data_IF_165072289964
#
_entry.id   IF_165072289964
#
_cell.length_a   1.000
_cell.length_b   1.000
_cell.length_c   1.000
_cell.angle_alpha   90.00
_cell.angle_beta   90.00
_cell.angle_gamma   90.00
#
_symmetry.space_group_name_H-M   'P 1'
#
loop_
_entity.id
_entity.type
_entity.pdbx_description
1 polymer ?
#
# COMPACT_ATOMS: atom_id res chain seq x y z
N UNK A 1 5.68 -8.35 7.89
CA UNK A 1 5.09 -6.96 9.32
C UNK A 1 3.90 -6.72 9.50
N UNK A 2 3.87 -5.54 8.88
CA UNK A 2 2.62 -5.01 9.01
C UNK A 2 2.65 -3.80 7.89
N UNK A 3 1.98 -3.56 6.51
CA UNK A 3 1.54 -2.71 5.60
C UNK A 3 0.75 -1.69 5.57
N UNK A 4 0.94 -0.57 4.62
CA UNK A 4 -0.17 0.30 4.18
C UNK A 4 -0.35 -0.15 2.66
N UNK A 5 -1.36 0.29 2.10
CA UNK A 5 -1.54 0.18 0.57
C UNK A 5 -2.60 1.10 -0.14
N UNK A 6 -2.66 1.15 -1.52
CA UNK A 6 -3.58 1.49 -1.92
C UNK A 6 -4.83 0.65 -1.67
N UNK A 7 -6.19 0.47 -1.02
CA UNK A 7 -7.00 -0.62 -1.34
C UNK A 7 -8.34 -0.79 -2.49
N UNK A 8 -7.93 0.27 -3.52
CA UNK A 8 -8.41 0.40 -4.93
C UNK A 8 -7.24 -0.18 -5.44
N UNK A 9 -6.06 -0.94 -4.97
CA UNK A 9 -5.15 -2.08 -6.01
C UNK A 9 -5.08 -3.27 -5.23
N UNK A 10 -4.83 -3.43 -3.68
CA UNK A 10 -4.31 -4.29 -2.97
C UNK A 10 -5.24 -4.02 -1.45
N UNK A 11 -6.25 -4.48 -1.28
CA UNK A 11 -6.80 -4.46 -0.81
C UNK A 11 -6.27 -4.83 0.74
N UNK A 12 -7.36 -4.19 1.70
CA UNK A 12 -7.02 -4.70 3.54
C UNK A 12 -7.06 -5.90 3.17
N UNK A 13 -6.46 -6.23 4.61
CA UNK A 13 -6.29 -8.41 4.77
C UNK A 13 -5.69 -8.65 3.62
N UNK A 14 -4.82 -8.01 2.75
CA UNK A 14 -4.06 -9.18 1.91
C UNK A 14 -2.79 -9.57 2.12
N UNK A 15 -2.45 -10.53 2.05
CA UNK A 15 -0.70 -11.00 2.54
C UNK A 15 -0.19 -11.25 0.97
N UNK A 16 1.23 -9.86 1.67
CA UNK A 16 1.84 -10.53 0.34
C UNK A 16 3.49 -10.59 0.84
N UNK A 17 4.35 -11.34 -0.01
CA UNK A 17 5.92 -11.55 0.23
C UNK A 17 7.01 -10.45 -0.33
N UNK A 18 7.29 -9.78 0.45
CA UNK A 18 8.26 -9.11 0.56
C UNK A 18 9.54 -9.89 -0.14
N UNK A 19 10.41 -8.96 -0.84
CA UNK A 19 12.12 -10.42 -1.32
C UNK A 19 12.77 -8.56 -1.77
N UNK A 20 14.01 -8.96 -1.85
CA UNK A 20 15.33 -8.46 -2.40
C UNK A 20 15.48 -7.35 -1.64
N UNK A 21 15.07 -7.19 -0.15
CA UNK A 21 15.40 -6.26 0.64
C UNK A 21 16.50 -6.80 1.75
N UNK A 22 16.18 -8.03 2.18
CA UNK A 22 17.65 -8.32 3.18
C UNK A 22 17.18 -8.69 4.19
N UNK A 23 17.10 -8.05 5.23
CA UNK A 23 16.44 -7.36 6.83
C UNK A 23 15.12 -7.50 6.37
N UNK A 24 14.07 -6.79 5.63
CA UNK A 24 12.91 -6.82 5.32
C UNK A 24 12.38 -7.61 4.86
N UNK A 25 13.03 -9.05 4.17
CA UNK A 25 12.46 -9.90 3.29
C UNK A 25 11.00 -10.72 4.15
N UNK A 26 10.25 -11.04 3.98
CA UNK A 26 9.27 -11.88 4.17
C UNK A 26 7.68 -11.66 4.07
N UNK A 27 6.94 -11.97 4.67
CA UNK A 27 4.91 -11.50 4.65
C UNK A 27 4.95 -10.81 5.37
N UNK A 28 4.00 -9.86 4.88
CA UNK A 28 3.36 -8.79 5.57
C UNK A 28 1.94 -8.56 5.26
N UNK A 29 0.95 -8.57 5.92
CA UNK A 29 -0.20 -8.29 5.66
C UNK A 29 -0.38 -6.68 5.73
N UNK A 30 -1.53 -6.66 4.77
CA UNK A 30 -1.85 -5.05 4.71
C UNK A 30 -3.33 -4.75 5.29
N UNK A 31 -2.73 -3.78 6.52
CA UNK A 31 -3.97 -3.21 7.31
C UNK A 31 -4.33 -2.12 7.68
N UNK A 32 -3.52 -1.23 6.72
CA UNK A 32 -3.55 0.38 7.33
C UNK A 32 -3.81 0.96 5.60
N UNK A 33 -4.23 2.19 5.11
CA UNK A 33 -4.43 2.81 4.25
C UNK A 33 -3.52 4.45 4.37
N UNK A 34 -2.55 5.07 3.30
CA UNK A 34 -2.47 6.43 3.53
C UNK A 34 -2.84 6.93 2.36
N UNK A 35 -2.81 8.22 2.41
CA UNK A 35 -3.49 9.35 1.75
C UNK A 35 -2.17 9.59 0.18
N UNK A 36 -0.90 8.90 1.16
CA UNK A 36 0.04 9.70 -0.01
C UNK A 36 0.37 7.85 -0.71
N UNK A 37 -0.05 7.18 0.04
CA UNK A 37 -0.31 5.59 -0.79
C UNK A 37 -1.10 5.46 -1.54
N UNK A 38 -0.59 5.81 -2.84
CA UNK A 38 -1.25 5.42 -4.15
C UNK A 38 -0.81 4.30 -5.42
N UNK A 39 -1.62 3.72 -5.95
CA UNK A 39 -1.57 2.81 -6.95
C UNK A 39 -0.21 1.78 -6.43
N UNK A 40 0.50 1.29 -6.94
CA UNK A 40 1.11 0.52 -6.71
C UNK A 40 2.39 0.66 -5.59
N UNK A 41 1.87 1.32 -4.77
CA UNK A 41 2.54 1.62 -3.58
C UNK A 41 2.03 0.91 -2.43
N UNK A 42 2.89 0.47 -1.31
CA UNK A 42 2.89 -0.30 -0.08
C UNK A 42 3.87 1.04 0.33
N UNK A 43 3.49 0.66 1.98
CA UNK A 43 4.30 1.38 3.46
C UNK A 43 4.67 0.64 4.28
N UNK A 44 5.75 -0.07 4.65
CA UNK A 44 6.00 -0.87 5.45
C UNK A 44 6.28 -0.28 6.75
N UNK A 45 5.60 -1.27 7.77
CA UNK A 45 5.68 -0.50 8.79
C UNK A 45 7.23 -0.90 9.91
N UNK A 46 8.12 0.07 10.13
CA UNK A 46 9.30 -0.50 10.85
C UNK A 46 9.20 0.33 12.07
N UNK A 47 9.85 -0.02 13.19
CA UNK A 47 10.02 0.58 14.56
C UNK A 47 11.21 1.63 14.57
N UNK A 48 12.32 1.32 14.16
CA UNK A 48 13.31 2.50 14.28
C UNK A 48 12.56 3.15 12.71
N UNK A 49 12.79 4.82 12.95
CA UNK A 49 12.74 5.82 12.43
C UNK A 49 14.54 5.53 11.34
N UNK A 50 15.37 5.28 11.98
CA UNK A 50 16.46 5.22 11.47
C UNK A 50 16.20 4.18 10.28
N UNK A 51 16.03 3.32 10.39
CA UNK A 51 15.92 2.08 9.40
C UNK A 51 15.01 2.21 8.91
N UNK A 52 13.47 2.92 8.79
CA UNK A 52 12.90 3.54 7.58
C UNK A 52 13.74 4.70 7.14
N UNK A 53 14.64 5.59 7.20
CA UNK A 53 14.97 6.51 6.51
C UNK A 53 16.32 5.28 5.85
N UNK A 54 16.79 4.91 6.59
CA UNK A 54 18.04 3.86 6.01
C UNK A 54 17.67 3.49 4.63
N UNK A 55 16.31 2.52 4.72
CA UNK A 55 15.70 2.00 3.63
C UNK A 55 14.84 2.78 2.27
N UNK A 56 14.10 3.70 2.95
CA UNK A 56 13.92 4.72 2.13
C UNK A 56 12.93 4.03 0.82
N UNK A 57 12.85 5.17 0.20
CA UNK A 57 12.00 4.82 -0.89
C UNK A 57 12.36 4.16 -2.21
N UNK A 58 12.23 3.00 -2.57
CA UNK A 58 13.05 1.82 -3.37
C UNK A 58 11.63 1.16 -4.04
N UNK A 59 12.19 0.67 -5.28
CA UNK A 59 11.47 -0.42 -5.67
C UNK A 59 11.42 -1.68 -4.96
N UNK A 60 10.55 -3.05 -5.13
CA UNK A 60 10.53 -4.15 -4.48
C UNK A 60 9.87 -5.20 -5.01
N UNK A 61 10.64 -6.37 -4.97
CA UNK A 61 10.03 -7.52 -5.41
C UNK A 61 9.02 -8.25 -4.14
N UNK A 62 7.42 -8.15 -4.67
CA UNK A 62 6.54 -7.86 -4.45
C UNK A 62 5.59 -9.33 -4.72
N UNK A 63 5.45 -10.56 -4.18
CA UNK A 63 4.71 -11.28 -5.00
C UNK A 63 3.19 -11.36 -3.41
N UNK A 64 1.99 -11.63 -4.34
CA UNK A 64 0.46 -11.36 -3.62
C UNK A 64 0.79 -12.63 -3.21
N UNK A 65 0.07 -13.21 -1.93
CA UNK A 65 -0.18 -14.19 -1.49
C UNK A 65 -1.53 -14.61 -1.33
N UNK A 66 -2.17 -13.82 -1.08
CA UNK A 66 -3.91 -13.43 -0.98
C UNK A 66 -3.73 -11.86 -0.87
N UNK A 67 -5.37 -12.06 -1.38
CA UNK A 67 -5.49 -10.77 -2.08
C UNK A 67 -7.47 -10.40 -1.52
N UNK A 68 -7.10 -9.49 -0.25
CA UNK A 68 -7.94 -8.90 0.67
C UNK A 68 -7.89 -10.17 1.49
N UNK A 69 -9.19 -10.03 2.43
CA UNK A 69 -9.67 -10.87 3.83
C UNK A 69 -10.04 -12.60 3.06
N UNK A 70 -10.66 -12.48 1.77
CA UNK A 70 -11.43 -13.68 1.47
C UNK A 70 -10.51 -14.79 1.27
N UNK A 71 -10.42 -16.47 2.15
CA UNK A 71 -9.63 -17.40 1.40
C UNK A 71 -9.46 -17.68 -0.20
N UNK A 72 -10.80 -17.41 -0.63
CA UNK A 72 -11.12 -17.73 -1.37
C UNK A 72 -10.18 -17.08 -3.02
N UNK A 73 -9.68 -15.90 -2.60
CA UNK A 73 -8.98 -15.15 -3.40
C UNK A 73 -7.45 -15.25 -3.13
N UNK A 74 -7.02 -16.61 -2.36
CA UNK A 74 -5.35 -16.98 -2.57
C UNK A 74 -5.24 -17.92 -3.28
N UNK A 75 -6.13 -18.35 -4.56
CA UNK A 75 -5.97 -19.57 -5.83
C UNK A 75 -4.74 -18.28 -7.09
N UNK A 76 -3.90 -18.16 -7.82
CA UNK A 76 -3.13 -17.76 -8.23
C UNK A 76 -3.74 -17.35 -9.41
N UNK A 77 -4.11 -17.70 -10.29
CA UNK A 77 -5.57 -17.39 -10.90
C UNK A 77 -5.88 -16.43 -11.03
N UNK A 78 -6.49 -16.54 -9.75
CA UNK A 78 -7.67 -15.58 -9.72
C UNK A 78 -7.37 -14.25 -8.95
N UNK A 79 -5.84 -14.43 -8.09
CA UNK A 79 -5.19 -13.37 -7.67
C UNK A 79 -4.28 -12.07 -8.91
N UNK A 80 -4.29 -13.05 -9.68
CA UNK A 80 -3.94 -12.09 -10.81
C UNK A 80 -4.93 -11.41 -11.71
N UNK A 81 -5.48 -12.53 -11.87
CA UNK A 81 -7.29 -11.87 -12.66
C UNK A 81 -7.54 -10.65 -11.88
N UNK A 82 -7.63 -10.65 -11.01
CA UNK A 82 -8.59 -9.95 -9.40
C UNK A 82 -7.95 -8.61 -9.55
N UNK A 83 -6.47 -8.94 -9.50
CA UNK A 83 -5.49 -7.75 -9.36
C UNK A 83 -5.33 -6.77 -10.25
N UNK A 84 -5.09 -7.71 -11.79
CA UNK A 84 -4.79 -6.77 -13.02
C UNK A 84 -6.17 -6.05 -13.59
N UNK A 85 -7.58 -6.63 -12.88
CA UNK A 85 -8.61 -5.54 -13.31
C UNK A 85 -8.90 -4.52 -12.57
N UNK A 86 -8.91 -4.44 -10.96
CA UNK A 86 -8.16 -3.11 -10.26
C UNK A 86 -7.28 -2.46 -10.82
N UNK A 87 -5.92 -2.55 -11.06
CA UNK A 87 -5.08 -2.23 -12.22
C UNK A 87 -5.28 -1.39 -12.70
N UNK A 88 -6.13 -1.89 -13.90
CA UNK A 88 -6.80 -1.35 -15.22
C UNK A 88 -8.05 -0.53 -14.85
N UNK A 89 -8.86 -0.49 -13.39
CA UNK A 89 -9.55 -0.22 -13.17
C UNK A 89 -9.01 1.80 -12.47
N UNK A 90 -8.22 1.19 -12.12
CA UNK A 90 -7.75 1.95 -10.66
C UNK A 90 -7.25 3.93 -11.55
N UNK A 91 -7.99 4.81 -10.82
CA UNK A 91 -7.72 6.22 -10.67
C UNK A 91 -6.62 6.81 -10.04
N UNK A 92 -5.77 7.92 -10.14
CA UNK A 92 -5.18 8.36 -9.14
C UNK A 92 -6.18 9.12 -8.40
N UNK A 93 -6.42 9.26 -7.07
CA UNK A 93 -7.33 9.93 -5.71
C UNK A 93 -6.83 11.67 -6.08
N UNK A 94 -7.92 12.48 -6.54
CA UNK A 94 -7.65 13.57 -6.41
C UNK A 94 -7.66 14.50 -5.28
N UNK A 95 -6.41 13.88 -4.21
CA UNK A 95 -6.58 14.52 -2.32
C UNK A 95 -6.24 16.12 -3.13
N UNK A 96 -7.52 16.80 -3.25
CA UNK A 96 -7.26 18.38 -2.51
C UNK A 96 -6.04 18.06 -1.34
N UNK A 97 -5.00 18.54 -1.39
CA UNK A 97 -4.34 19.52 -0.65
C UNK A 97 -4.60 20.83 -0.57
N UNK A 98 -5.67 21.09 0.10
CA UNK A 98 -6.26 22.43 0.75
C UNK A 98 -4.91 22.96 1.20
N UNK A 99 -4.37 23.73 0.69
CA UNK A 99 -3.21 24.47 1.16
C UNK A 99 -3.92 25.00 2.61
N UNK A 100 -2.66 24.60 3.56
CA UNK A 100 -3.39 25.03 4.62
C UNK A 100 -3.10 27.14 4.81
N UNK A 101 -4.17 27.80 4.32
CA UNK A 101 -4.38 29.20 3.88
C UNK A 101 -4.37 29.91 5.40
N UNK A 102 -3.06 29.88 6.27
CA UNK A 102 -3.19 30.06 7.64
C UNK A 102 -3.21 32.15 7.33
N UNK A 103 -3.79 32.77 6.16
CA UNK A 103 -4.45 33.99 5.79
C UNK A 103 -6.05 33.96 5.79
N UNK A 104 -6.73 32.90 5.57
CA UNK A 104 -8.11 32.82 5.36
C UNK A 104 -8.75 33.90 6.81
N UNK A 105 -9.34 35.16 6.42
CA UNK A 105 -10.30 35.63 7.57
C UNK A 105 -11.25 34.75 8.22
N UNK A 106 -11.88 34.49 9.52
CA UNK A 106 -12.87 33.97 10.09
C UNK A 106 -13.92 34.33 9.38
N UNK A 107 -14.33 33.17 9.14
CA UNK A 107 -16.17 33.88 8.96
C UNK A 107 -17.14 34.83 9.96
N UNK A 108 -17.69 35.58 9.22
CA UNK A 108 -18.43 36.84 9.83
C UNK A 108 -20.01 36.85 10.43
#
# INVERSE_FOLDING_TARGET
GIAASDPSILPLGSIIRVSSTGTHDGLYTILDTGPAIQGRMIDIYMWSCYEALEFGRRPLDITIVRLGWSPADSVPERIDEEFQRREKEWQPKHLFSRPLTLNAPPPG
#
